data_IF_462428271957
#
_entry.id   IF_462428271957
#
_cell.length_a   1.000
_cell.length_b   1.000
_cell.length_c   1.000
_cell.angle_alpha   90.00
_cell.angle_beta   90.00
_cell.angle_gamma   90.00
#
_symmetry.space_group_name_H-M   'P 1'
#
loop_
_entity.id
_entity.type
_entity.pdbx_description
1 polymer ?
#
# COMPACT_ATOMS: atom_id res chain seq x y z
N UNK A 1 -9.73 7.78 8.48
CA UNK A 1 -9.44 7.38 9.70
C UNK A 1 -10.20 7.12 10.87
N UNK A 2 -11.69 7.46 10.67
CA UNK A 2 -12.23 7.01 11.82
C UNK A 2 -12.92 5.46 11.74
N UNK A 3 -12.70 5.18 10.69
CA UNK A 3 -12.91 3.77 10.20
C UNK A 3 -11.92 2.38 10.25
N UNK A 4 -10.83 3.17 9.95
CA UNK A 4 -9.57 1.95 10.76
C UNK A 4 -9.65 2.28 12.36
N UNK A 5 -9.69 3.19 12.86
CA UNK A 5 -9.82 3.27 13.97
C UNK A 5 -11.02 2.64 14.81
N UNK A 6 -11.81 2.62 13.89
CA UNK A 6 -13.17 1.42 14.87
C UNK A 6 -12.96 0.12 14.59
N UNK A 7 -12.21 -0.62 13.37
CA UNK A 7 -12.11 -1.63 12.47
C UNK A 7 -10.66 -2.56 13.35
N UNK A 8 -9.38 -2.02 13.42
CA UNK A 8 -8.66 -1.95 14.14
C UNK A 8 -8.70 -2.21 16.03
N UNK A 9 -9.35 -0.65 16.18
CA UNK A 9 -10.06 -0.60 17.95
C UNK A 9 -10.81 -2.06 18.39
N UNK A 10 -11.66 -2.11 17.78
CA UNK A 10 -12.17 -3.68 17.50
C UNK A 10 -11.83 -4.78 17.70
N UNK A 11 -11.12 -5.37 16.79
CA UNK A 11 -9.97 -5.99 16.62
C UNK A 11 -8.65 -5.99 17.47
N UNK A 12 -8.06 -5.00 17.96
CA UNK A 12 -7.63 -4.94 19.70
C UNK A 12 -7.86 -5.04 20.26
N UNK A 13 -9.64 -4.92 20.69
CA UNK A 13 -10.12 -5.45 21.88
C UNK A 13 -10.29 -6.81 22.10
N UNK A 14 -10.82 -7.29 20.89
CA UNK A 14 -10.95 -9.10 21.22
C UNK A 14 -9.69 -9.89 21.14
N UNK A 15 -8.72 -9.23 20.48
CA UNK A 15 -7.36 -9.50 21.15
C UNK A 15 -6.76 -9.92 22.40
N UNK A 16 -6.92 -8.47 22.94
CA UNK A 16 -7.11 -8.54 24.64
C UNK A 16 -7.61 -9.30 25.54
N UNK A 17 -9.26 -9.55 24.89
CA UNK A 17 -10.09 -10.31 25.96
C UNK A 17 -9.65 -11.79 25.59
N UNK A 18 -8.93 -12.27 24.33
CA UNK A 18 -8.92 -13.33 24.24
C UNK A 18 -7.41 -14.22 24.59
N UNK A 19 -6.67 -12.99 25.18
CA UNK A 19 -5.31 -13.74 25.93
C UNK A 19 -4.16 -14.27 24.73
N UNK A 20 -4.55 -14.02 23.49
CA UNK A 20 -3.56 -15.19 22.25
C UNK A 20 -2.20 -14.22 22.19
N UNK A 21 -1.44 -14.96 22.70
CA UNK A 21 -0.05 -14.64 22.84
C UNK A 21 0.57 -14.39 21.36
N UNK A 22 -0.40 -13.56 20.66
CA UNK A 22 0.38 -13.03 19.59
C UNK A 22 1.14 -11.64 19.78
N UNK A 23 2.11 -11.64 19.26
CA UNK A 23 2.70 -10.45 19.61
C UNK A 23 2.29 -8.94 19.64
N UNK A 24 1.61 -8.58 20.69
CA UNK A 24 1.30 -7.04 20.26
C UNK A 24 2.34 -6.25 19.67
N UNK A 25 3.24 -6.27 19.80
CA UNK A 25 3.89 -5.71 18.57
C UNK A 25 3.54 -5.61 17.02
N UNK A 26 3.28 -6.49 16.34
CA UNK A 26 3.17 -7.31 15.25
C UNK A 26 1.71 -6.93 15.39
N UNK A 27 0.70 -6.34 15.93
CA UNK A 27 -0.51 -5.92 15.63
C UNK A 27 -0.30 -4.58 15.58
N UNK A 28 0.57 -3.66 16.60
CA UNK A 28 0.75 -2.24 16.34
C UNK A 28 1.28 -1.85 14.78
N UNK A 29 2.51 -2.55 14.58
CA UNK A 29 3.18 -2.56 13.56
C UNK A 29 2.25 -2.48 12.28
N UNK A 30 0.92 -3.81 11.89
CA UNK A 30 -0.15 -3.75 11.25
C UNK A 30 -0.83 -2.29 11.02
N UNK A 31 -1.25 -2.18 12.22
CA UNK A 31 -1.80 -0.93 12.13
C UNK A 31 -1.55 0.22 11.53
N UNK A 32 0.10 0.65 12.46
CA UNK A 32 0.42 1.54 11.72
C UNK A 32 0.50 1.86 10.36
N UNK A 33 1.35 0.23 9.87
CA UNK A 33 1.55 0.05 8.20
C UNK A 33 0.20 0.49 7.37
N UNK A 34 -1.05 0.04 7.98
CA UNK A 34 -2.56 0.17 7.48
C UNK A 34 -2.86 1.94 7.56
N UNK A 35 -2.46 2.54 8.45
CA UNK A 35 -2.64 3.07 8.51
C UNK A 35 -2.02 4.54 7.77
N UNK A 36 -0.60 4.27 7.73
CA UNK A 36 0.33 4.99 6.44
C UNK A 36 -0.31 4.57 4.91
N UNK A 37 -0.55 3.42 4.58
CA UNK A 37 -1.29 3.08 3.11
C UNK A 37 -2.47 3.68 2.71
N UNK A 38 -3.19 4.29 3.96
CA UNK A 38 -4.96 4.65 4.16
C UNK A 38 -4.25 6.29 4.14
N UNK A 39 -3.45 7.11 4.41
CA UNK A 39 -2.70 8.46 4.07
C UNK A 39 -2.44 8.28 2.32
N UNK A 40 -1.38 7.46 2.44
CA UNK A 40 -1.27 7.58 0.48
C UNK A 40 -1.86 7.97 -0.50
N UNK A 41 -3.34 6.37 -0.01
CA UNK A 41 -4.40 6.49 -0.95
C UNK A 41 -5.40 7.52 -0.69
N UNK A 42 -5.15 8.31 0.59
CA UNK A 42 -6.35 10.03 0.85
C UNK A 42 -5.50 10.82 0.33
N UNK A 43 -4.15 10.65 -0.02
CA UNK A 43 -3.64 11.85 -1.12
C UNK A 43 -3.78 11.39 -2.13
N UNK A 44 -3.75 10.31 -2.44
CA UNK A 44 -4.06 10.18 -3.91
C UNK A 44 -5.34 10.86 -4.30
N UNK A 45 -6.38 10.64 -3.64
CA UNK A 45 -7.69 10.87 -3.73
C UNK A 45 -8.03 12.18 -4.02
N UNK A 46 -6.77 13.08 -3.09
CA UNK A 46 -6.99 14.21 -2.81
C UNK A 46 -6.68 15.09 -4.16
N UNK A 47 -5.62 14.49 -4.78
CA UNK A 47 -4.78 14.92 -6.03
C UNK A 47 -5.67 15.08 -7.00
N UNK A 48 -6.71 13.89 -7.17
CA UNK A 48 -7.37 13.69 -8.67
C UNK A 48 -8.75 14.46 -7.68
N UNK A 49 -9.21 15.07 -6.36
CA UNK A 49 -9.77 15.87 -6.41
C UNK A 49 -9.49 17.25 -6.82
N UNK A 50 -8.46 17.89 -6.90
CA UNK A 50 -7.85 18.84 -7.45
C UNK A 50 -8.31 19.02 -8.66
N UNK A 51 -8.45 17.80 -9.37
CA UNK A 51 -8.85 18.26 -11.06
C UNK A 51 -10.09 17.90 -10.98
N UNK A 52 -10.90 17.65 -10.28
CA UNK A 52 -12.62 17.67 -10.48
C UNK A 52 -13.15 18.24 -10.00
N UNK A 53 -14.29 19.58 -10.59
CA UNK A 53 -15.08 20.31 -10.17
C UNK A 53 -16.53 19.92 -9.11
N UNK A 54 -16.62 18.78 -8.84
CA UNK A 54 -17.18 17.77 -8.02
C UNK A 54 -16.94 16.65 -7.20
N UNK A 55 -16.71 16.73 -6.11
CA UNK A 55 -16.49 15.93 -5.14
C UNK A 55 -17.02 14.55 -5.24
N UNK A 56 -18.06 14.68 -5.56
CA UNK A 56 -18.56 13.03 -6.12
C UNK A 56 -17.97 12.49 -7.36
N UNK A 57 -17.61 12.71 -8.18
CA UNK A 57 -16.88 12.81 -9.22
C UNK A 57 -15.07 12.00 -9.08
N UNK A 58 -14.79 13.38 -8.31
CA UNK A 58 -13.59 12.68 -7.98
C UNK A 58 -13.40 11.69 -6.93
N UNK A 59 -14.30 10.87 -5.72
CA UNK A 59 -14.60 10.18 -5.59
C UNK A 59 -14.50 8.90 -6.19
N UNK A 60 -15.52 8.93 -6.88
CA UNK A 60 -15.72 7.92 -8.23
C UNK A 60 -14.45 7.53 -8.81
N UNK A 61 -13.72 8.56 -9.30
CA UNK A 61 -12.25 8.44 -9.96
C UNK A 61 -11.51 7.54 -9.19
N UNK A 62 -11.31 8.12 -7.63
CA UNK A 62 -10.08 7.62 -6.71
C UNK A 62 -10.26 6.11 -6.34
N UNK A 63 -11.83 5.99 -6.12
CA UNK A 63 -12.15 4.50 -5.89
C UNK A 63 -11.72 3.78 -7.23
N UNK A 64 -12.08 3.90 -8.47
CA UNK A 64 -12.49 3.07 -9.70
C UNK A 64 -10.21 3.07 -10.13
N UNK A 65 -9.39 3.78 -9.71
CA UNK A 65 -7.69 4.10 -9.60
C UNK A 65 -7.53 2.79 -8.59
N UNK A 66 -8.24 3.37 -7.39
CA UNK A 66 -8.05 2.02 -6.48
C UNK A 66 -8.17 0.62 -6.93
N UNK A 67 -9.16 0.06 -7.57
CA UNK A 67 -9.75 -0.91 -7.63
C UNK A 67 -9.08 -1.66 -9.25
N UNK A 68 -8.53 -0.62 -9.74
CA UNK A 68 -7.50 -0.92 -10.96
C UNK A 68 -5.88 -1.04 -10.83
N UNK A 69 -5.63 -0.47 -9.24
CA UNK A 69 -4.50 -1.14 -8.64
C UNK A 69 -4.59 -2.40 -8.27
N UNK A 70 -5.72 -2.82 -7.40
CA UNK A 70 -6.14 -4.16 -7.15
C UNK A 70 -5.95 -5.17 -8.23
N UNK A 71 -6.81 -5.00 -9.07
CA UNK A 71 -6.84 -6.01 -10.21
C UNK A 71 -5.67 -6.33 -11.15
N UNK A 72 -5.08 -5.11 -11.02
CA UNK A 72 -3.74 -5.08 -11.88
C UNK A 72 -2.48 -5.89 -11.06
N UNK A 73 -2.38 -5.31 -10.02
CA UNK A 73 -1.47 -5.73 -9.17
C UNK A 73 -1.69 -7.44 -8.97
N UNK A 74 -2.94 -7.76 -8.31
CA UNK A 74 -3.14 -9.12 -7.42
C UNK A 74 -3.28 -9.93 -8.95
N UNK A 75 -4.30 -9.87 -9.96
CA UNK A 75 -4.95 -10.85 -11.11
C UNK A 75 -3.25 -10.75 -11.92
N UNK A 76 -3.34 -9.11 -12.09
CA UNK A 76 -2.03 -9.14 -13.43
C UNK A 76 -1.08 -9.28 -13.30
N UNK A 77 -0.42 -9.73 -12.25
CA UNK A 77 0.76 -10.02 -11.29
C UNK A 77 0.97 -11.36 -11.79
N UNK A 78 -0.48 -12.32 -10.92
CA UNK A 78 -0.16 -13.35 -11.45
C UNK A 78 -0.70 -14.06 -12.66
N UNK A 79 -1.80 -13.25 -13.31
CA UNK A 79 -1.70 -13.59 -14.49
C UNK A 79 -0.57 -13.79 -15.36
N UNK A 80 0.43 -12.49 -15.77
CA UNK A 80 1.29 -12.14 -16.34
C UNK A 80 2.30 -13.65 -15.93
N UNK A 81 2.54 -13.66 -14.23
CA UNK A 81 3.45 -14.60 -14.11
C UNK A 81 3.38 -16.06 -14.84
N UNK A 82 1.97 -16.48 -15.02
CA UNK A 82 1.68 -17.57 -15.34
C UNK A 82 1.63 -17.63 -17.02
N UNK A 83 1.65 -16.54 -17.26
CA UNK A 83 1.48 -16.90 -19.03
C UNK A 83 2.52 -16.26 -19.58
N UNK A 84 3.70 -15.11 -18.86
CA UNK A 84 4.43 -14.87 -19.80
C UNK A 84 6.19 -15.22 -19.03
N UNK A 85 6.23 -16.01 -18.20
CA UNK A 85 7.14 -16.50 -17.38
C UNK A 85 8.45 -15.18 -16.99
N UNK A 86 7.25 -13.83 -16.44
CA UNK A 86 7.87 -13.48 -16.34
C UNK A 86 9.52 -12.86 -15.47
N UNK A 87 10.50 -12.55 -15.88
CA UNK A 87 11.84 -12.93 -14.84
C UNK A 87 11.77 -12.36 -13.81
N UNK A 88 12.21 -12.96 -12.35
CA UNK A 88 11.88 -12.82 -11.08
C UNK A 88 12.03 -11.31 -10.98
N UNK A 89 13.44 -10.73 -11.18
CA UNK A 89 13.39 -9.22 -11.22
C UNK A 89 11.88 -8.09 -11.88
N UNK A 90 11.32 -8.76 -12.89
CA UNK A 90 10.18 -7.50 -13.59
C UNK A 90 9.33 -8.00 -12.67
N UNK A 91 8.95 -9.12 -12.43
CA UNK A 91 7.59 -9.10 -11.16
C UNK A 91 8.16 -8.02 -9.84
N UNK A 92 9.13 -8.50 -9.43
CA UNK A 92 9.78 -7.43 -8.08
C UNK A 92 9.32 -5.75 -8.85
N UNK A 93 10.17 -5.55 -9.49
CA UNK A 93 9.52 -4.29 -10.26
C UNK A 93 8.30 -3.61 -10.38
N UNK A 94 7.75 -4.48 -10.93
CA UNK A 94 5.82 -3.73 -10.98
C UNK A 94 5.15 -4.30 -9.72
N UNK A 95 5.46 -4.74 -8.92
CA UNK A 95 5.31 -5.46 -7.43
C UNK A 95 5.44 -3.82 -6.71
N UNK A 96 6.68 -3.53 -6.63
CA UNK A 96 6.91 -2.22 -5.99
C UNK A 96 6.79 -1.02 -6.47
N UNK A 97 6.29 -0.71 -7.81
CA UNK A 97 5.45 0.09 -8.19
C UNK A 97 3.88 0.43 -7.99
N UNK A 98 3.33 -0.79 -7.30
CA UNK A 98 2.31 -0.52 -6.61
C UNK A 98 2.23 -0.29 -4.89
N UNK A 99 1.78 0.95 -4.87
CA UNK A 99 1.93 1.10 -3.20
C UNK A 99 1.18 -0.19 -2.30
N UNK A 100 -0.11 -0.72 -3.05
CA UNK A 100 -0.51 -1.66 -2.54
C UNK A 100 -0.04 -2.90 -2.41
N UNK A 101 1.22 -3.43 -3.48
CA UNK A 101 1.79 -4.76 -3.49
C UNK A 101 2.91 -4.07 -2.02
N UNK A 102 3.68 -3.06 -2.46
CA UNK A 102 4.95 -2.75 -1.93
C UNK A 102 4.21 -2.74 -0.05
N UNK A 103 3.09 -2.62 0.75
CA UNK A 103 2.61 -2.47 1.38
C UNK A 103 2.47 -3.53 2.00
N UNK A 104 2.24 -4.73 1.03
CA UNK A 104 1.94 -6.29 1.39
C UNK A 104 3.36 -6.90 1.43
N UNK A 105 4.26 -6.81 0.54
CA UNK A 105 5.78 -6.65 0.89
C UNK A 105 5.98 -6.94 2.00
N UNK A 106 6.16 -5.73 2.49
CA UNK A 106 6.68 -4.64 4.04
C UNK A 106 6.12 -5.42 5.22
N UNK A 107 4.39 -5.49 5.11
CA UNK A 107 3.58 -6.11 6.36
C UNK A 107 4.26 -7.64 6.13
N UNK A 108 4.57 -8.47 5.53
CA UNK A 108 5.37 -9.69 5.31
C UNK A 108 6.34 -9.88 6.40
N UNK A 109 7.25 -8.95 5.38
CA UNK A 109 8.55 -8.85 5.90
C UNK A 109 8.77 -8.72 7.87
N UNK A 110 7.93 -7.57 7.77
CA UNK A 110 8.13 -7.22 8.95
C UNK A 110 7.50 -7.56 10.29
N UNK A 111 6.40 -8.66 10.06
CA UNK A 111 5.59 -9.67 10.55
C UNK A 111 6.51 -10.68 10.84
N UNK A 112 7.48 -11.38 10.17
CA UNK A 112 8.38 -12.13 10.41
C UNK A 112 8.27 -13.47 9.46
N UNK A 113 7.02 -13.18 8.67
CA UNK A 113 6.17 -14.27 8.22
C UNK A 113 7.34 -14.44 6.83
N UNK A 114 7.50 -15.53 6.53
CA UNK A 114 8.45 -15.95 5.05
C UNK A 114 8.07 -15.18 3.99
N UNK A 115 8.62 -13.82 3.16
CA UNK A 115 8.49 -13.46 1.76
C UNK A 115 7.99 -14.30 0.81
N UNK A 116 8.41 -16.15 1.14
CA UNK A 116 8.32 -17.19 0.17
C UNK A 116 6.58 -17.17 0.18
N UNK A 117 5.81 -16.79 0.95
CA UNK A 117 4.69 -16.80 0.83
C UNK A 117 3.59 -15.86 0.39
N UNK A 118 4.49 -15.03 -0.85
CA UNK A 118 4.05 -14.14 -1.41
C UNK A 118 4.30 -14.59 -2.79
N UNK A 119 5.32 -15.68 -2.84
CA UNK A 119 5.79 -16.30 -4.18
C UNK A 119 6.76 -15.87 -4.74
N UNK A 120 7.34 -15.72 -6.34
CA UNK A 120 8.71 -15.78 -6.47
C UNK A 120 9.60 -14.42 -6.42
N UNK A 121 8.16 -13.57 -6.21
CA UNK A 121 8.80 -12.47 -6.22
C UNK A 121 9.44 -12.33 -4.84
N UNK A 122 8.75 -12.36 -4.09
CA UNK A 122 9.01 -12.20 -2.44
C UNK A 122 10.47 -13.07 -2.06
N UNK A 123 10.45 -14.35 -2.73
CA UNK A 123 11.54 -14.96 -2.89
C UNK A 123 12.86 -14.24 -3.43
N UNK A 124 12.20 -13.44 -4.51
CA UNK A 124 13.77 -12.96 -5.18
C UNK A 124 13.97 -11.86 -4.49
N UNK A 125 13.36 -10.93 -3.91
CA UNK A 125 13.43 -9.66 -2.82
C UNK A 125 14.29 -10.09 -1.86
N UNK A 126 14.57 -11.12 -1.34
CA UNK A 126 14.82 -11.80 0.10
C UNK A 126 16.34 -12.19 -0.20
N UNK A 127 16.05 -12.63 -1.04
CA UNK A 127 17.67 -13.25 -1.62
C UNK A 127 18.78 -12.25 -2.55
N UNK A 128 17.99 -10.89 -3.07
CA UNK A 128 18.85 -9.95 -3.84
C UNK A 128 19.22 -8.88 -2.77
N UNK A 129 17.92 -8.48 -2.05
CA UNK A 129 18.19 -7.40 -0.65
C UNK A 129 18.51 -7.67 0.42
N UNK A 130 17.91 -8.86 0.57
CA UNK A 130 18.27 -9.30 2.44
C UNK A 130 17.71 -7.78 3.00
N UNK A 131 18.48 -7.38 4.44
CA UNK A 131 18.38 -6.87 5.12
C UNK A 131 18.09 -5.09 4.64
N UNK A 132 18.41 -4.50 3.56
CA UNK A 132 17.69 -3.52 3.04
C UNK A 132 16.85 -3.40 2.68
N UNK A 133 16.00 -4.53 2.21
CA UNK A 133 14.46 -4.66 1.61
C UNK A 133 13.51 -3.03 2.69
N UNK A 134 13.52 -3.78 3.87
CA UNK A 134 12.57 -2.99 4.42
C UNK A 134 12.99 -1.88 4.91
N UNK A 135 13.71 -0.98 4.91
CA UNK A 135 14.04 0.26 4.86
C UNK A 135 13.83 0.82 3.93
N UNK A 136 14.13 -0.26 2.42
CA UNK A 136 13.54 0.59 0.96
C UNK A 136 12.32 0.79 0.57
N UNK A 137 11.53 -0.40 1.31
CA UNK A 137 10.04 -0.55 1.12
C UNK A 137 9.51 0.54 1.53
N UNK A 138 9.54 0.93 3.24
CA UNK A 138 9.58 1.96 3.68
C UNK A 138 9.18 3.36 3.48
N UNK A 139 10.79 3.79 2.79
CA UNK A 139 11.09 5.04 2.14
C UNK A 139 9.89 5.35 0.86
N UNK A 140 9.43 3.63 0.21
CA UNK A 140 8.87 3.94 -1.30
C UNK A 140 7.77 4.36 -0.87
N UNK A 141 7.19 3.55 0.21
CA UNK A 141 5.49 3.88 1.40
C UNK A 141 5.40 5.47 1.01
N UNK A 142 6.42 5.46 2.32
CA UNK A 142 6.64 7.21 2.24
C UNK A 142 6.71 7.91 1.11
N UNK A 143 7.64 7.94 -0.03
CA UNK A 143 7.26 8.25 -1.09
C UNK A 143 6.24 8.97 -1.82
N UNK A 144 5.22 7.57 -1.52
CA UNK A 144 3.80 7.65 -1.82
C UNK A 144 3.00 8.50 -1.32
N UNK A 145 3.57 8.25 0.03
CA UNK A 145 2.26 9.33 1.47
C UNK A 145 2.47 10.83 0.36
N UNK A 146 3.90 11.26 -0.03
CA UNK A 146 4.52 12.43 0.51
C UNK A 146 4.68 13.40 -1.04
N UNK A 147 4.60 12.42 -2.05
CA UNK A 147 4.47 12.43 -3.23
C UNK A 147 3.67 13.31 -3.95
N UNK A 148 2.09 12.69 -3.96
CA UNK A 148 0.60 13.08 -4.29
C UNK A 148 0.05 14.60 -3.48
N UNK A 149 0.64 14.75 -2.19
CA UNK A 149 0.29 16.06 -1.46
C UNK A 149 0.73 17.22 -2.22
N UNK A 150 1.88 17.64 -2.42
CA UNK A 150 2.25 19.10 -2.53
C UNK A 150 2.29 18.56 -4.54
N UNK A 151 1.95 17.51 -5.33
CA UNK A 151 1.75 17.88 -6.43
C UNK A 151 0.02 18.68 -6.17
N UNK A 152 -0.85 18.47 -5.23
CA UNK A 152 -2.20 18.53 -5.55
C UNK A 152 -2.09 19.76 -4.82
N UNK A 153 -1.59 20.61 -4.01
CA UNK A 153 -1.40 21.62 -3.98
C UNK A 153 -0.84 22.36 -4.54
N UNK A 154 0.38 22.55 -5.22
CA UNK A 154 0.57 23.07 -6.05
C UNK A 154 -0.51 23.29 -7.57
N UNK A 155 -1.00 22.03 -8.01
CA UNK A 155 -2.17 22.18 -8.88
C UNK A 155 -3.23 22.70 -8.68
N UNK A 156 -3.42 22.97 -7.26
CA UNK A 156 -5.35 23.58 -7.05
C UNK A 156 -4.73 24.95 -6.53
N UNK A 157 -3.53 25.79 -6.17
CA UNK A 157 -3.15 27.07 -6.63
C UNK A 157 -3.17 27.64 -8.07
N UNK A 158 -2.79 26.59 -8.76
CA UNK A 158 -3.16 26.99 -10.56
C UNK A 158 -4.61 27.38 -10.99
N UNK A 159 -5.28 26.84 -9.98
CA UNK A 159 -6.68 26.66 -10.67
C UNK A 159 -7.64 28.07 -10.29
N UNK A 160 -7.17 27.90 -8.37
CA UNK A 160 -7.60 29.39 -8.22
C UNK A 160 -7.62 30.90 -8.72
N UNK A 161 -6.43 31.06 -9.47
CA UNK A 161 -6.10 32.06 -10.17
C UNK A 161 -6.57 32.05 -11.91
N UNK A 162 -7.39 31.53 -11.99
CA UNK A 162 -8.69 31.72 -13.50
C UNK A 162 -10.37 32.17 -13.07
#
# INVERSE_FOLDING_TARGET
>A
MAMLLFGFGWSGIVMALRGSGGSGGNFLLLVVLTALLGLGMLSVGYLISSFSAQSSAALGIAVTLWLGFIIIGDLGLMGSSLVMELSPATLLGLTVVNPLDTYKLLAVDLLQTSLNVLGPAGAYATDRFGSRLTPLLLALELVWVLAPLPLGYVLFKRTDIR
#
